data_IF_040836134939
#
_entry.id   IF_040836134939
#
_cell.length_a   1.000
_cell.length_b   1.000
_cell.length_c   1.000
_cell.angle_alpha   90.00
_cell.angle_beta   90.00
_cell.angle_gamma   90.00
#
_symmetry.space_group_name_H-M   'P 1'
#
loop_
_entity.id
_entity.type
_entity.pdbx_description
1 polymer ?
#
# COMPACT_ATOMS: atom_id res chain seq x y z
N UNK A 1 13.97 2.92 -10.06
CA UNK A 1 14.90 2.97 -8.45
C UNK A 1 15.93 3.33 -8.55
N UNK A 2 16.49 4.59 -8.59
CA UNK A 2 18.01 5.45 -8.81
C UNK A 2 18.25 6.68 -7.55
N UNK A 3 17.14 6.39 -6.50
CA UNK A 3 17.05 7.25 -5.48
C UNK A 3 17.08 7.06 -4.26
N UNK A 4 18.30 6.48 -3.55
CA UNK A 4 18.85 6.22 -1.80
C UNK A 4 20.17 5.54 -2.24
N UNK A 5 20.78 5.94 -2.78
CA UNK A 5 22.06 4.88 -2.30
C UNK A 5 23.53 6.02 -2.84
N UNK A 6 23.39 7.25 -3.05
CA UNK A 6 24.16 8.05 -3.52
C UNK A 6 24.25 9.13 -2.48
N UNK A 7 25.44 8.61 -1.51
CA UNK A 7 25.73 9.43 -0.65
C UNK A 7 26.69 10.64 -0.54
N UNK A 8 26.57 11.27 -2.24
CA UNK A 8 27.69 12.08 -3.40
C UNK A 8 25.99 13.00 -3.81
N UNK A 9 26.29 14.46 -3.46
CA UNK A 9 25.80 15.13 -4.17
C UNK A 9 26.69 16.14 -5.24
N UNK A 10 26.10 16.02 -6.50
CA UNK A 10 26.79 16.16 -7.92
C UNK A 10 26.87 17.49 -8.09
N UNK A 11 27.37 18.47 -8.36
CA UNK A 11 27.51 20.13 -8.87
C UNK A 11 28.51 20.14 -9.72
N UNK A 12 28.35 19.80 -11.12
CA UNK A 12 29.56 20.24 -11.94
C UNK A 12 30.17 21.56 -11.96
N UNK A 13 31.17 22.09 -12.42
CA UNK A 13 31.29 23.37 -12.08
C UNK A 13 31.82 23.40 -13.85
N UNK A 14 31.46 24.15 -14.84
CA UNK A 14 31.15 25.08 -15.98
C UNK A 14 33.17 24.88 -16.66
N UNK A 15 33.86 25.82 -15.65
CA UNK A 15 34.81 25.79 -16.07
C UNK A 15 35.91 24.93 -15.92
N UNK A 16 35.50 23.66 -15.88
CA UNK A 16 36.48 22.47 -15.34
C UNK A 16 36.60 21.36 -16.76
N UNK A 17 34.72 21.99 -17.51
CA UNK A 17 34.09 20.83 -18.41
C UNK A 17 35.50 20.78 -19.07
N UNK A 18 35.95 22.02 -20.17
CA UNK A 18 37.07 21.69 -21.04
C UNK A 18 38.33 20.94 -20.97
N UNK A 19 39.08 20.65 -19.16
CA UNK A 19 39.97 20.38 -18.56
C UNK A 19 39.47 18.51 -18.62
N UNK A 20 38.23 18.42 -18.48
CA UNK A 20 37.68 17.10 -17.94
C UNK A 20 37.61 16.43 -19.28
N UNK A 21 36.86 17.41 -20.30
CA UNK A 21 37.15 16.70 -22.16
C UNK A 21 38.75 16.48 -22.39
N UNK A 22 39.43 16.75 -22.26
CA UNK A 22 41.05 16.49 -22.70
C UNK A 22 41.52 15.47 -21.59
N UNK A 23 40.93 14.98 -20.33
CA UNK A 23 41.59 14.30 -19.85
C UNK A 23 41.12 12.69 -20.57
N UNK A 24 42.30 11.69 -20.65
CA UNK A 24 42.36 10.08 -21.20
C UNK A 24 41.70 9.46 -20.31
N UNK A 25 40.99 8.72 -20.91
CA UNK A 25 39.87 7.56 -20.46
C UNK A 25 40.64 6.50 -19.85
N UNK A 26 42.26 6.28 -20.56
CA UNK A 26 42.87 5.31 -20.01
C UNK A 26 43.37 4.94 -18.73
N UNK A 27 43.62 6.05 -18.24
CA UNK A 27 44.26 6.55 -16.93
C UNK A 27 42.93 5.75 -16.02
N UNK A 28 41.72 5.58 -16.41
CA UNK A 28 40.52 4.78 -15.45
C UNK A 28 40.94 3.11 -15.63
N UNK A 29 41.74 2.61 -16.13
CA UNK A 29 41.88 1.48 -15.71
C UNK A 29 43.08 1.18 -14.75
N UNK A 30 44.07 2.36 -14.52
CA UNK A 30 44.71 2.52 -13.41
C UNK A 30 43.94 2.47 -11.59
N UNK A 31 44.57 1.64 -10.99
CA UNK A 31 43.59 2.34 -9.55
C UNK A 31 44.16 3.69 -9.12
N UNK A 32 45.58 3.74 -8.68
CA UNK A 32 46.03 5.11 -8.61
C UNK A 32 45.60 6.59 -8.98
N UNK A 33 45.76 6.18 -10.71
CA UNK A 33 44.89 7.14 -11.31
C UNK A 33 43.88 7.48 -10.84
N UNK A 34 42.51 6.84 -10.41
CA UNK A 34 41.57 7.10 -10.40
C UNK A 34 41.27 7.24 -9.04
N UNK A 35 41.91 7.43 -8.12
CA UNK A 35 41.85 8.08 -6.73
C UNK A 35 42.65 9.40 -6.81
N UNK A 36 43.92 9.74 -7.87
CA UNK A 36 44.20 11.20 -7.77
C UNK A 36 42.91 11.76 -8.83
N UNK A 37 42.55 11.19 -9.98
CA UNK A 37 41.16 12.01 -10.30
C UNK A 37 40.30 12.61 -9.58
N UNK A 38 39.90 11.68 -8.57
CA UNK A 38 38.60 11.67 -7.74
C UNK A 38 39.08 12.95 -6.57
N UNK A 39 40.36 12.75 -6.22
CA UNK A 39 41.02 13.83 -5.13
C UNK A 39 40.98 15.09 -5.99
N UNK A 40 40.84 15.48 -6.91
CA UNK A 40 40.70 16.66 -7.58
C UNK A 40 38.97 16.94 -7.79
N UNK A 41 38.29 15.95 -8.20
CA UNK A 41 36.92 15.95 -7.91
C UNK A 41 36.67 16.77 -6.57
N UNK A 42 36.87 15.83 -5.35
CA UNK A 42 37.10 16.65 -3.94
C UNK A 42 37.40 18.30 -3.60
N UNK A 43 38.81 18.00 -3.97
CA UNK A 43 39.22 19.59 -4.30
C UNK A 43 38.74 20.69 -5.21
N UNK A 44 37.59 20.51 -6.46
CA UNK A 44 37.23 21.29 -6.83
C UNK A 44 35.63 21.53 -6.77
N UNK A 45 35.68 20.77 -5.49
CA UNK A 45 33.75 20.82 -4.73
C UNK A 45 33.11 20.23 -5.41
N UNK A 46 33.40 19.95 -6.77
CA UNK A 46 32.12 19.02 -8.00
C UNK A 46 31.26 17.91 -7.07
N UNK A 47 32.01 17.35 -6.05
CA UNK A 47 31.64 16.25 -5.13
C UNK A 47 31.48 16.78 -3.71
N UNK A 48 30.05 16.38 -3.06
CA UNK A 48 29.79 16.93 -1.64
C UNK A 48 29.47 15.13 -1.05
N UNK A 49 30.21 14.73 -0.06
CA UNK A 49 30.12 13.37 0.61
C UNK A 49 28.90 13.53 1.41
N UNK A 50 27.76 13.17 1.90
CA UNK A 50 27.00 13.44 2.61
C UNK A 50 27.70 12.50 3.71
N UNK A 51 27.46 12.46 4.80
CA UNK A 51 27.58 11.65 6.25
C UNK A 51 26.46 10.64 5.80
N UNK A 52 26.18 9.47 5.86
CA UNK A 52 25.32 8.43 6.11
C UNK A 52 25.71 7.97 7.75
N UNK A 53 24.63 8.11 8.03
CA UNK A 53 24.68 7.26 10.01
C UNK A 53 24.80 5.95 9.61
N UNK A 54 25.85 5.50 9.97
CA UNK A 54 26.18 4.43 10.25
C UNK A 54 25.26 3.49 10.94
N UNK A 55 24.73 2.68 10.17
CA UNK A 55 24.01 1.34 10.57
C UNK A 55 24.77 0.16 11.34
N UNK A 56 25.33 0.58 12.65
CA UNK A 56 25.82 0.29 13.56
C UNK A 56 25.48 -1.50 13.21
N UNK A 57 26.29 -1.97 12.74
CA UNK A 57 26.32 -3.96 12.76
C UNK A 57 25.50 -4.60 13.59
N UNK A 58 25.50 -3.84 14.87
CA UNK A 58 25.30 -4.37 16.30
C UNK A 58 23.65 -4.70 16.47
N UNK A 59 22.81 -4.27 15.54
CA UNK A 59 21.49 -4.52 15.86
C UNK A 59 21.32 -6.29 15.14
N UNK A 60 21.95 -6.96 15.79
CA UNK A 60 21.53 -8.43 15.86
C UNK A 60 20.13 -8.45 16.35
N UNK A 61 19.03 -8.80 14.87
CA UNK A 61 17.88 -8.51 15.00
C UNK A 61 17.39 -9.66 15.96
N UNK A 62 16.91 -9.32 17.29
CA UNK A 62 16.93 -9.84 18.51
C UNK A 62 15.85 -10.78 18.55
N UNK A 63 16.06 -12.06 18.24
CA UNK A 63 15.57 -13.20 17.88
C UNK A 63 14.36 -13.18 18.78
N UNK A 64 12.69 -12.77 18.28
CA UNK A 64 11.75 -12.63 19.37
C UNK A 64 12.19 -14.32 20.08
N UNK A 65 11.33 -13.83 21.46
CA UNK A 65 11.53 -14.79 22.87
C UNK A 65 10.40 -16.05 22.17
N UNK A 66 11.07 -17.02 22.68
CA UNK A 66 10.20 -18.18 22.50
C UNK A 66 8.58 -17.36 22.69
N UNK A 67 7.71 -17.82 21.49
CA UNK A 67 6.27 -17.76 22.23
C UNK A 67 5.50 -19.18 22.07
N UNK A 68 4.50 -19.53 22.74
CA UNK A 68 3.85 -20.68 22.78
C UNK A 68 2.93 -21.11 22.37
N UNK A 69 2.41 -20.20 21.79
CA UNK A 69 1.22 -19.37 20.71
C UNK A 69 1.95 -19.76 19.41
N UNK A 70 1.24 -20.55 18.17
CA UNK A 70 1.92 -20.69 16.77
C UNK A 70 1.36 -19.39 16.16
N UNK A 71 2.19 -18.26 15.51
CA UNK A 71 1.60 -17.10 14.89
C UNK A 71 0.96 -17.62 13.47
N UNK A 72 -0.20 -16.68 12.93
CA UNK A 72 -0.78 -16.33 11.60
C UNK A 72 0.16 -16.85 10.72
N UNK A 73 -0.01 -17.37 10.28
CA UNK A 73 0.89 -18.15 8.40
C UNK A 73 1.03 -16.83 7.96
N UNK A 74 0.04 -15.45 8.12
CA UNK A 74 0.33 -14.03 8.55
C UNK A 74 1.69 -12.96 8.47
N UNK A 75 1.66 -13.02 9.85
CA UNK A 75 2.42 -12.64 10.30
C UNK A 75 4.39 -13.65 10.13
N UNK A 76 3.75 -14.78 10.25
CA UNK A 76 5.18 -15.40 9.97
C UNK A 76 5.61 -15.03 8.43
N UNK A 77 4.96 -14.86 7.30
CA UNK A 77 5.00 -14.27 5.89
C UNK A 77 5.76 -13.03 6.39
N UNK A 78 5.24 -12.22 6.73
CA UNK A 78 5.65 -11.15 7.07
C UNK A 78 6.91 -11.10 7.41
N UNK A 79 6.90 -11.42 9.14
CA UNK A 79 8.46 -11.45 9.71
C UNK A 79 9.67 -12.01 8.83
N UNK A 80 9.83 -13.43 8.15
CA UNK A 80 9.87 -13.81 6.90
C UNK A 80 10.75 -12.85 5.81
N UNK A 81 9.48 -11.82 5.05
CA UNK A 81 9.60 -11.10 4.33
C UNK A 81 10.78 -9.83 4.96
N UNK A 82 10.66 -9.48 6.71
CA UNK A 82 11.27 -8.39 7.16
C UNK A 82 12.38 -8.92 7.30
N UNK A 83 13.14 -10.21 7.69
CA UNK A 83 14.25 -11.06 8.17
C UNK A 83 14.71 -10.77 6.42
N UNK A 84 14.31 -11.14 5.28
CA UNK A 84 15.31 -11.12 4.15
C UNK A 84 15.38 -9.89 3.62
N UNK A 85 14.79 -9.00 3.78
CA UNK A 85 14.96 -7.67 3.36
C UNK A 85 16.05 -6.70 4.45
N UNK A 86 16.15 -7.18 5.36
CA UNK A 86 17.11 -6.97 6.54
C UNK A 86 18.38 -7.52 5.63
N UNK A 87 18.38 -8.93 5.37
CA UNK A 87 19.26 -9.66 5.08
C UNK A 87 20.02 -8.95 3.68
N UNK A 88 19.03 -8.75 3.13
CA UNK A 88 19.64 -7.94 1.80
C UNK A 88 20.04 -6.73 1.70
N UNK A 89 19.29 -6.15 2.55
CA UNK A 89 20.09 -4.57 2.80
C UNK A 89 21.46 -4.93 3.72
N UNK A 90 21.61 -5.37 4.29
CA UNK A 90 23.15 -5.96 5.22
C UNK A 90 23.97 -6.07 3.86
N UNK A 91 23.79 -7.56 2.96
CA UNK A 91 24.22 -7.90 1.97
C UNK A 91 24.81 -6.92 0.91
N UNK A 92 23.92 -5.66 0.58
CA UNK A 92 24.06 -4.50 -0.60
C UNK A 92 25.10 -3.80 0.52
N UNK A 93 24.98 -3.72 1.56
CA UNK A 93 25.45 -2.88 2.49
C UNK A 93 27.43 -2.96 2.70
N UNK A 94 27.35 -4.40 2.90
CA UNK A 94 28.93 -4.98 2.61
C UNK A 94 29.32 -5.12 1.37
N UNK A 95 28.60 -5.24 0.60
CA UNK A 95 28.82 -5.58 -1.13
C UNK A 95 29.33 -4.00 -0.94
N UNK A 96 28.85 -3.27 -1.10
CA UNK A 96 28.78 -1.37 -0.89
C UNK A 96 29.93 -1.05 -0.56
N UNK A 97 30.59 -1.43 0.52
CA UNK A 97 31.73 -1.19 1.77
C UNK A 97 32.92 -2.03 0.90
N UNK A 98 33.11 -3.03 0.48
CA UNK A 98 34.67 -3.42 -0.47
C UNK A 98 35.28 -2.34 -1.29
N UNK A 99 36.18 -2.25 -1.08
CA UNK A 99 37.13 -1.59 -1.58
C UNK A 99 37.21 -1.59 -3.18
N UNK A 100 36.90 -3.04 -4.06
CA UNK A 100 36.32 -3.20 -5.44
C UNK A 100 34.77 -2.31 -5.48
N UNK A 101 34.17 -1.70 -5.08
CA UNK A 101 32.76 -1.19 -5.00
C UNK A 101 33.02 0.15 -4.95
N UNK A 102 33.92 0.38 -3.99
CA UNK A 102 34.60 2.28 -4.05
C UNK A 102 35.40 2.45 -5.09
N UNK A 103 36.24 1.54 -5.64
CA UNK A 103 36.60 2.12 -7.07
C UNK A 103 36.06 2.25 -8.21
N UNK A 104 34.91 0.88 -8.15
CA UNK A 104 33.76 0.97 -9.54
C UNK A 104 33.61 2.38 -9.20
N UNK A 105 32.73 2.71 -8.00
CA UNK A 105 31.93 3.91 -7.95
C UNK A 105 32.99 5.12 -8.55
N UNK A 106 33.88 5.31 -8.20
CA UNK A 106 34.92 6.32 -8.39
C UNK A 106 35.06 6.19 -10.07
N UNK A 107 35.24 5.02 -10.76
CA UNK A 107 35.45 5.52 -11.90
C UNK A 107 34.18 5.64 -13.09
N UNK A 108 33.37 4.97 -12.44
CA UNK A 108 32.19 5.58 -12.83
C UNK A 108 31.64 7.26 -12.87
N UNK A 109 32.14 7.52 -12.02
CA UNK A 109 32.18 9.13 -11.30
C UNK A 109 32.94 9.58 -12.44
N UNK A 110 34.42 9.24 -12.17
CA UNK A 110 34.81 10.38 -13.44
C UNK A 110 34.49 10.00 -15.03
N UNK A 111 34.13 8.66 -15.35
CA UNK A 111 33.61 8.38 -16.42
C UNK A 111 32.16 9.59 -16.45
N UNK A 112 31.15 9.46 -15.81
CA UNK A 112 30.36 10.68 -16.02
C UNK A 112 30.94 11.78 -16.09
N UNK A 113 31.88 12.36 -15.30
CA UNK A 113 32.60 13.56 -15.37
C UNK A 113 33.21 14.13 -17.09
N UNK A 114 33.69 12.90 -17.73
CA UNK A 114 34.48 13.33 -18.40
C UNK A 114 33.29 13.26 -20.13
N UNK A 115 32.63 12.61 -20.07
CA UNK A 115 31.50 12.35 -20.68
C UNK A 115 30.51 14.02 -20.81
N UNK A 116 30.64 14.06 -19.60
CA UNK A 116 29.86 15.86 -19.23
C UNK A 116 30.77 16.81 -19.99
N UNK A 117 31.71 16.60 -19.69
CA UNK A 117 33.08 17.87 -20.38
C UNK A 117 32.97 17.85 -21.78
N UNK A 118 32.88 16.16 -22.31
CA UNK A 118 32.73 15.82 -24.25
C UNK A 118 31.18 16.52 -24.17
N UNK A 119 30.19 16.09 -23.43
CA UNK A 119 28.93 16.92 -23.86
C UNK A 119 28.64 18.26 -24.13
N UNK A 120 29.73 18.99 -23.31
CA UNK A 120 29.32 20.95 -23.16
C UNK A 120 30.58 20.69 -24.53
N UNK A 121 31.56 19.92 -24.36
CA UNK A 121 32.60 20.94 -25.77
C UNK A 121 32.32 20.47 -26.83
N UNK A 122 30.95 19.81 -26.99
CA UNK A 122 30.70 19.58 -28.60
C UNK A 122 29.71 19.62 -28.76
N UNK A 123 28.44 19.82 -27.44
CA UNK A 123 26.74 20.35 -28.40
C UNK A 123 27.04 21.89 -27.44
N UNK A 124 27.64 22.78 -27.18
CA UNK A 124 26.96 23.62 -26.54
C UNK A 124 27.55 24.27 -27.62
N UNK A 125 28.42 24.20 -28.65
CA UNK A 125 29.19 25.17 -29.60
C UNK A 125 28.01 25.39 -30.93
N UNK A 126 26.59 24.92 -31.07
CA UNK A 126 25.24 25.02 -32.17
C UNK A 126 24.72 26.18 -31.13
N UNK A 127 24.89 26.44 -29.81
CA UNK A 127 24.02 27.87 -29.24
C UNK A 127 24.69 28.95 -29.11
N UNK A 128 26.30 28.96 -29.32
CA UNK A 128 27.31 30.20 -29.12
C UNK A 128 27.64 30.80 -30.73
N UNK A 129 26.96 30.42 -31.59
CA UNK A 129 27.33 31.32 -32.64
C UNK A 129 25.92 31.99 -33.35
N UNK A 130 24.77 32.47 -32.05
CA UNK A 130 23.54 32.99 -31.87
C UNK A 130 23.50 33.70 -31.07
N UNK A 131 24.16 35.13 -30.75
CA UNK A 131 23.91 36.40 -30.40
C UNK A 131 24.84 36.95 -29.74
N UNK A 132 25.54 38.07 -30.38
CA UNK A 132 26.55 39.25 -30.16
C UNK A 132 25.70 40.38 -29.11
N UNK A 133 25.93 40.95 -28.41
CA UNK A 133 26.12 42.13 -27.94
C UNK A 133 25.16 41.84 -26.36
N UNK A 134 25.71 42.29 -25.40
CA UNK A 134 25.39 43.66 -24.55
C UNK A 134 24.80 42.98 -22.75
N UNK A 135 25.67 43.26 -21.88
CA UNK A 135 25.06 42.56 -20.31
C UNK A 135 24.41 43.78 -19.55
N UNK A 136 23.36 43.41 -18.49
CA UNK A 136 23.54 44.29 -17.31
C UNK A 136 22.22 43.16 -16.74
N UNK A 137 22.68 42.68 -15.28
CA UNK A 137 21.54 43.65 -14.02
C UNK A 137 20.49 42.29 -13.76
N UNK A 138 20.79 41.98 -12.52
CA UNK A 138 19.96 41.79 -11.36
C UNK A 138 18.01 41.76 -11.33
N UNK A 139 17.51 40.44 -10.64
CA UNK A 139 17.41 40.56 -9.21
C UNK A 139 16.67 39.30 -8.98
N UNK A 140 16.37 39.09 -7.44
CA UNK A 140 14.99 38.18 -6.93
C UNK A 140 15.33 37.23 -6.95
N UNK A 141 15.66 36.64 -6.03
CA UNK A 141 15.30 34.72 -5.42
C UNK A 141 13.65 35.29 -5.31
N UNK A 142 13.45 34.11 -5.72
CA UNK A 142 11.55 33.52 -4.71
C UNK A 142 11.87 32.09 -5.48
N UNK A 143 11.69 31.45 -4.08
CA UNK A 143 11.91 30.01 -3.43
C UNK A 143 10.11 29.46 -3.98
N UNK A 144 10.37 28.90 -4.73
CA UNK A 144 9.33 27.62 -5.69
C UNK A 144 9.84 26.57 -4.86
N UNK A 145 8.67 25.88 -4.05
CA UNK A 145 8.48 24.65 -3.48
C UNK A 145 8.96 23.82 -5.57
N UNK A 146 9.19 22.03 -4.33
CA UNK A 146 9.40 21.52 -5.62
C UNK A 146 8.21 20.77 -6.20
N UNK A 147 7.81 21.69 -7.34
CA UNK A 147 6.90 20.79 -7.97
C UNK A 147 7.42 19.83 -8.36
N UNK A 148 6.29 18.31 -8.03
CA UNK A 148 6.71 17.20 -8.96
C UNK A 148 6.85 16.94 -10.30
N UNK A 149 7.68 17.61 -11.50
CA UNK A 149 7.57 17.44 -12.54
C UNK A 149 6.98 16.24 -12.84
N UNK A 150 6.00 16.07 -13.21
CA UNK A 150 4.81 15.09 -13.44
C UNK A 150 5.15 15.03 -15.21
N UNK A 151 5.86 13.61 -15.36
CA UNK A 151 6.46 13.62 -16.97
C UNK A 151 5.48 14.17 -17.74
N UNK A 152 5.49 14.51 -19.11
CA UNK A 152 4.63 14.92 -19.92
C UNK A 152 3.67 13.94 -20.64
N UNK A 153 4.35 12.68 -20.64
CA UNK A 153 3.71 11.40 -20.92
C UNK A 153 2.36 10.86 -19.85
N UNK A 154 2.90 11.00 -18.63
CA UNK A 154 1.91 10.92 -17.50
C UNK A 154 0.80 11.87 -17.11
N UNK A 155 1.23 13.17 -17.69
CA UNK A 155 -0.02 14.31 -17.67
C UNK A 155 -0.55 13.79 -18.80
N UNK A 156 -0.29 13.32 -20.00
CA UNK A 156 -1.38 13.11 -21.09
C UNK A 156 -1.62 12.26 -20.64
N UNK A 157 -1.70 10.89 -20.06
CA UNK A 157 -2.30 10.17 -19.71
C UNK A 157 -3.67 9.86 -18.78
N UNK A 158 -3.11 11.19 -18.05
CA UNK A 158 -4.01 11.43 -16.89
C UNK A 158 -5.42 12.16 -17.33
N UNK A 159 -4.86 13.24 -18.32
CA UNK A 159 -5.69 14.10 -18.97
C UNK A 159 -6.36 13.04 -20.05
N UNK A 160 -5.69 12.16 -20.77
CA UNK A 160 -6.79 11.15 -21.78
C UNK A 160 -7.87 10.34 -20.97
N UNK A 161 -7.46 9.90 -19.67
CA UNK A 161 -8.08 9.51 -18.99
C UNK A 161 -9.17 9.69 -18.16
N UNK A 162 -8.83 11.05 -17.39
CA UNK A 162 -9.86 11.36 -16.87
C UNK A 162 -10.89 12.35 -17.58
N UNK A 163 -10.81 12.86 -18.74
CA UNK A 163 -11.66 12.77 -20.06
C UNK A 163 -12.44 12.41 -20.48
N UNK A 164 -11.89 11.03 -20.91
CA UNK A 164 -12.77 9.85 -21.55
C UNK A 164 -13.45 9.31 -20.25
N UNK A 165 -13.07 8.75 -19.00
CA UNK A 165 -13.96 9.05 -18.01
C UNK A 165 -15.42 10.39 -18.15
N UNK A 166 -15.11 11.13 -18.11
CA UNK A 166 -15.93 12.40 -18.20
C UNK A 166 -17.14 12.11 -19.08
N UNK A 167 -16.11 11.75 -20.41
CA UNK A 167 -17.45 11.88 -21.52
C UNK A 167 -18.26 10.55 -21.51
N UNK A 168 -17.45 9.38 -21.02
CA UNK A 168 -18.39 7.95 -20.69
C UNK A 168 -19.23 8.18 -19.87
N UNK A 169 -18.96 9.15 -18.55
CA UNK A 169 -20.11 9.22 -17.61
C UNK A 169 -21.44 10.35 -17.95
N UNK A 170 -20.98 10.97 -18.71
CA UNK A 170 -21.65 12.00 -19.44
C UNK A 170 -22.87 11.34 -20.82
N UNK A 171 -22.00 10.32 -21.51
CA UNK A 171 -22.74 9.83 -22.63
C UNK A 171 -23.64 8.46 -22.32
N UNK A 172 -23.37 7.64 -20.72
CA UNK A 172 -24.18 7.15 -19.89
C UNK A 172 -25.24 7.27 -19.16
N UNK A 173 -25.25 8.72 -18.67
CA UNK A 173 -26.32 9.71 -18.02
C UNK A 173 -27.39 10.19 -19.19
N UNK A 174 -26.77 10.47 -20.53
CA UNK A 174 -27.19 11.13 -21.18
C UNK A 174 -28.42 10.13 -22.03
N UNK A 175 -27.67 8.82 -22.13
CA UNK A 175 -28.85 7.80 -22.89
C UNK A 175 -30.03 7.42 -21.78
N UNK A 176 -29.67 7.33 -20.77
CA UNK A 176 -30.80 6.72 -19.47
C UNK A 176 -31.85 7.88 -19.88
N UNK A 177 -31.23 9.25 -19.15
CA UNK A 177 -32.20 10.43 -19.90
C UNK A 177 -33.36 10.56 -21.02
N UNK A 178 -32.43 9.79 -22.46
CA UNK A 178 -33.02 9.93 -23.50
C UNK A 178 -33.94 8.64 -23.62
N UNK A 179 -33.41 7.44 -23.01
CA UNK A 179 -34.30 6.39 -22.81
C UNK A 179 -35.60 6.47 -21.93
N UNK A 180 -35.11 7.10 -21.07
CA UNK A 180 -36.66 6.72 -19.97
C UNK A 180 -37.58 8.59 -20.66
N UNK A 181 -37.22 9.15 -21.83
CA UNK A 181 -38.30 9.87 -22.34
C UNK A 181 -38.43 9.42 -23.76
N UNK A 182 -38.02 8.15 -24.35
CA UNK A 182 -38.62 7.43 -25.75
C UNK A 182 -39.45 6.24 -24.95
N UNK A 183 -38.95 5.64 -23.90
CA UNK A 183 -39.44 4.28 -23.81
C UNK A 183 -38.91 2.68 -23.90
N UNK A 184 -37.76 3.46 -24.40
CA UNK A 184 -36.73 2.47 -25.17
C UNK A 184 -35.96 2.15 -24.22
N UNK A 185 -35.77 0.41 -23.68
CA UNK A 185 -34.34 0.03 -23.20
C UNK A 185 -32.77 0.80 -23.27
N UNK A 186 -32.57 1.28 -22.65
CA UNK A 186 -30.94 1.78 -22.42
C UNK A 186 -30.00 1.14 -22.86
N UNK A 187 -29.40 1.35 -23.54
CA UNK A 187 -27.94 0.88 -24.36
C UNK A 187 -27.00 0.94 -22.97
N UNK A 188 -27.35 1.27 -22.37
CA UNK A 188 -26.47 1.46 -20.81
C UNK A 188 -26.38 0.25 -20.11
N UNK A 189 -27.53 -0.48 -19.99
CA UNK A 189 -27.68 -1.90 -19.20
C UNK A 189 -26.82 -2.76 -19.89
N UNK A 190 -26.89 -3.30 -21.18
CA UNK A 190 -26.02 -3.94 -21.34
C UNK A 190 -24.44 -3.76 -21.78
N UNK A 191 -24.05 -2.26 -21.45
CA UNK A 191 -22.94 -2.20 -21.07
C UNK A 191 -22.77 -2.63 -19.81
N UNK A 192 -23.07 -2.36 -18.45
CA UNK A 192 -23.06 -2.90 -17.47
C UNK A 192 -23.47 -4.15 -17.22
N UNK A 193 -23.93 -4.71 -17.44
CA UNK A 193 -24.37 -6.34 -17.94
C UNK A 193 -22.97 -7.03 -18.24
N UNK A 194 -22.23 -6.20 -19.26
CA UNK A 194 -20.93 -6.78 -19.92
C UNK A 194 -20.16 -6.99 -18.69
N UNK A 195 -20.00 -5.55 -18.08
CA UNK A 195 -19.43 -4.72 -17.05
C UNK A 195 -18.93 -6.43 -15.67
N UNK A 196 -20.39 -6.14 -15.24
CA UNK A 196 -20.88 -7.48 -13.90
C UNK A 196 -20.33 -8.14 -14.76
N UNK A 197 -20.38 -9.22 -15.86
CA UNK A 197 -19.48 -10.56 -16.48
C UNK A 197 -18.44 -10.35 -16.50
N UNK A 198 -17.58 -9.21 -16.53
CA UNK A 198 -16.19 -9.56 -16.77
C UNK A 198 -15.96 -9.21 -15.59
N UNK A 199 -16.37 -8.62 -14.56
CA UNK A 199 -15.69 -8.20 -13.02
C UNK A 199 -16.41 -9.64 -12.38
N UNK A 200 -17.21 -10.68 -12.15
CA UNK A 200 -17.29 -12.23 -12.25
C UNK A 200 -16.09 -13.43 -12.23
N UNK A 201 -15.64 -12.58 -13.70
CA UNK A 201 -14.49 -13.58 -14.13
C UNK A 201 -12.91 -13.51 -13.66
N UNK A 202 -13.24 -12.10 -12.90
CA UNK A 202 -11.32 -11.98 -12.30
C UNK A 202 -12.07 -12.72 -10.89
N UNK A 203 -10.37 -13.17 -11.13
CA UNK A 203 -10.04 -14.24 -9.97
C UNK A 203 -10.43 -13.09 -8.44
N UNK A 204 -10.60 -14.02 -7.01
CA UNK A 204 -10.62 -13.37 -5.90
C UNK A 204 -9.96 -12.08 -5.48
N UNK A 205 -10.54 -11.21 -4.84
CA UNK A 205 -9.53 -10.13 -4.13
C UNK A 205 -7.87 -9.71 -4.83
N UNK A 206 -8.53 -9.73 -6.62
CA UNK A 206 -7.19 -9.24 -7.43
C UNK A 206 -7.49 -7.81 -7.53
N UNK A 207 -7.82 -7.14 -7.04
CA UNK A 207 -7.68 -5.33 -6.69
C UNK A 207 -7.75 -5.11 -5.04
N UNK A 208 -7.11 -5.70 -4.36
CA UNK A 208 -7.21 -5.82 -2.86
C UNK A 208 -6.11 -5.50 -2.50
N UNK A 209 -4.88 -5.56 -3.64
CA UNK A 209 -3.20 -5.10 -3.32
C UNK A 209 -3.37 -3.53 -3.95
N UNK A 210 -3.22 -2.61 -3.37
CA UNK A 210 -3.18 -1.47 -3.56
C UNK A 210 -1.78 -0.99 -3.83
N UNK A 211 -1.10 -1.69 -3.71
CA UNK A 211 0.33 -1.43 -3.95
C UNK A 211 0.31 -1.92 -5.32
N UNK A 212 0.09 -2.61 -6.20
CA UNK A 212 -0.05 -2.97 -7.11
C UNK A 212 -0.96 -2.17 -8.78
N UNK A 213 -1.86 -1.13 -8.00
CA UNK A 213 -2.57 -0.16 -8.37
C UNK A 213 -2.02 0.91 -8.91
N UNK A 214 -1.79 1.46 -10.04
CA UNK A 214 -0.83 2.76 -10.19
C UNK A 214 -2.19 3.78 -9.65
N UNK A 215 -1.18 4.98 -9.31
CA UNK A 215 -1.97 6.07 -8.51
C UNK A 215 -3.24 6.53 -9.47
N UNK A 216 -3.06 6.41 -10.88
CA UNK A 216 -4.06 7.05 -12.05
C UNK A 216 -4.70 5.62 -11.89
N UNK A 217 -4.77 4.75 -11.77
CA UNK A 217 -5.48 3.18 -11.69
C UNK A 217 -6.67 3.58 -10.71
N UNK A 218 -6.15 3.52 -9.27
CA UNK A 218 -6.60 3.89 -8.19
C UNK A 218 -7.55 5.21 -8.04
N UNK A 219 -7.10 6.46 -8.62
CA UNK A 219 -8.22 7.48 -8.38
C UNK A 219 -9.29 6.96 -9.98
N UNK A 220 -9.18 7.00 -11.19
CA UNK A 220 -10.12 6.13 -11.90
C UNK A 220 -10.83 4.96 -12.05
N UNK A 221 -10.58 3.94 -10.87
CA UNK A 221 -11.32 3.60 -10.01
C UNK A 221 -12.39 4.12 -9.11
N UNK A 222 -12.05 5.02 -8.19
CA UNK A 222 -12.74 6.05 -7.25
C UNK A 222 -14.03 7.09 -8.03
N UNK A 223 -13.60 7.20 -9.29
CA UNK A 223 -14.37 8.38 -10.13
C UNK A 223 -15.41 7.25 -10.77
N UNK A 224 -15.15 6.09 -11.17
CA UNK A 224 -15.86 5.21 -11.77
C UNK A 224 -16.99 4.63 -10.78
N UNK A 225 -16.86 4.55 -8.93
CA UNK A 225 -17.37 4.22 -8.17
C UNK A 225 -18.21 5.45 -7.36
N UNK A 226 -17.59 6.62 -7.25
CA UNK A 226 -18.24 7.64 -7.26
C UNK A 226 -19.59 7.86 -8.54
N UNK A 227 -19.20 7.72 -9.59
CA UNK A 227 -20.10 7.88 -10.60
C UNK A 227 -21.50 6.77 -10.11
N UNK A 228 -20.92 5.64 -10.17
CA UNK A 228 -21.93 4.82 -10.24
C UNK A 228 -22.76 4.83 -8.82
N UNK A 229 -22.00 5.55 -7.49
CA UNK A 229 -23.20 5.75 -6.39
C UNK A 229 -24.03 6.44 -6.62
N UNK A 230 -23.53 8.06 -7.09
CA UNK A 230 -24.24 8.83 -7.91
C UNK A 230 -25.59 8.83 -8.64
N UNK A 231 -25.46 7.35 -9.25
CA UNK A 231 -26.41 6.77 -10.80
C UNK A 231 -27.31 6.21 -9.65
N UNK A 232 -27.27 5.65 -8.76
CA UNK A 232 -27.97 4.52 -7.56
C UNK A 232 -29.33 5.79 -7.06
N UNK A 233 -28.66 6.40 -6.12
CA UNK A 233 -29.12 7.45 -5.12
C UNK A 233 -29.74 8.85 -6.03
N UNK A 234 -29.53 9.59 -7.39
CA UNK A 234 -30.38 10.26 -7.86
C UNK A 234 -31.18 9.76 -8.63
N UNK A 235 -32.46 9.99 -8.77
CA UNK A 235 -33.72 9.37 -9.07
C UNK A 235 -33.66 9.60 -10.31
N UNK A 236 -33.40 10.51 -11.24
CA UNK A 236 -33.27 10.99 -12.82
C UNK A 236 -32.07 10.11 -13.20
N UNK A 237 -30.93 10.09 -12.84
CA UNK A 237 -29.82 9.66 -13.08
C UNK A 237 -29.40 8.65 -13.94
N UNK A 238 -30.34 7.88 -13.74
CA UNK A 238 -30.43 6.29 -14.29
C UNK A 238 -32.11 5.20 -14.41
N UNK A 239 -32.78 4.74 -15.09
CA UNK A 239 -33.50 3.26 -15.18
C UNK A 239 -33.69 2.59 -14.00
N UNK A 240 -34.19 2.22 -13.93
CA UNK A 240 -34.37 1.01 -12.28
C UNK A 240 -33.41 -0.22 -12.60
N UNK A 241 -33.62 -0.62 -13.59
CA UNK A 241 -32.54 -1.61 -14.35
C UNK A 241 -31.05 -1.01 -14.30
N UNK A 242 -30.75 0.00 -14.67
CA UNK A 242 -29.46 0.30 -14.65
C UNK A 242 -28.74 0.90 -13.06
N UNK A 243 -29.74 1.01 -12.37
CA UNK A 243 -29.77 1.59 -10.83
C UNK A 243 -29.01 -0.28 -9.99
N UNK A 244 -30.04 -0.84 -10.50
CA UNK A 244 -29.56 -2.27 -9.65
C UNK A 244 -28.06 -2.64 -10.29
N UNK A 245 -27.67 -2.75 -11.79
CA UNK A 245 -26.71 -3.38 -12.37
C UNK A 245 -25.35 -2.31 -11.21
N UNK A 246 -25.84 -1.15 -11.57
CA UNK A 246 -24.63 -0.52 -10.72
C UNK A 246 -24.38 -0.37 -9.16
N UNK A 247 -25.66 -1.07 -8.18
CA UNK A 247 -25.53 -1.30 -7.12
C UNK A 247 -24.63 -2.53 -7.21
N UNK A 248 -24.99 -3.84 -8.04
CA UNK A 248 -24.19 -5.19 -8.09
C UNK A 248 -22.95 -5.16 -8.62
N UNK A 249 -21.99 -3.74 -9.78
CA UNK A 249 -20.79 -3.47 -10.28
C UNK A 249 -20.24 -3.14 -8.57
N UNK A 250 -20.65 -2.37 -7.80
CA UNK A 250 -20.25 -1.68 -6.63
C UNK A 250 -20.27 -2.56 -5.55
N UNK A 251 -20.81 -3.40 -5.20
CA UNK A 251 -20.63 -4.67 -4.49
C UNK A 251 -19.46 -5.45 -4.65
N UNK A 252 -19.85 -5.87 -6.01
CA UNK A 252 -18.59 -6.63 -6.61
C UNK A 252 -17.31 -6.29 -6.62
N UNK A 253 -17.06 -4.85 -6.88
CA UNK A 253 -15.86 -4.36 -6.61
C UNK A 253 -15.31 -4.16 -5.46
N UNK A 254 -16.06 -4.03 -4.55
CA UNK A 254 -16.05 -3.76 -2.97
C UNK A 254 -15.47 -4.96 -2.65
N UNK A 255 -16.23 -6.37 -3.02
CA UNK A 255 -15.74 -7.42 -2.58
C UNK A 255 -14.56 -7.70 -3.38
N UNK A 256 -13.74 -7.09 -4.41
CA UNK A 256 -12.62 -7.41 -4.87
C UNK A 256 -11.55 -6.73 -4.17
N UNK A 257 -11.90 -5.44 -3.62
CA UNK A 257 -10.67 -4.79 -3.20
C UNK A 257 -10.13 -5.31 -1.34
N UNK A 258 -11.53 -6.34 -1.05
CA UNK A 258 -10.97 -6.83 0.15
C UNK A 258 -11.14 -6.12 1.40
N UNK A 259 -11.05 -4.97 1.42
CA UNK A 259 -11.21 -3.96 2.23
C UNK A 259 -12.33 -3.79 2.95
N UNK A 260 -12.70 -3.57 4.63
CA UNK A 260 -14.03 -3.63 5.38
C UNK A 260 -14.43 -2.37 5.04
N UNK A 261 -13.61 -1.50 4.53
CA UNK A 261 -14.14 -0.01 4.20
C UNK A 261 -15.04 0.09 3.21
N UNK A 262 -14.56 -0.74 2.34
CA UNK A 262 -15.44 -0.63 0.90
C UNK A 262 -16.82 -1.44 0.95
N UNK A 263 -16.58 -2.19 1.68
CA UNK A 263 -17.90 -3.15 1.95
C UNK A 263 -18.80 -2.30 2.95
N UNK A 264 -18.49 -1.39 3.69
CA UNK A 264 -18.96 -0.36 4.88
C UNK A 264 -19.90 0.59 4.05
N UNK A 265 -18.89 1.06 3.03
CA UNK A 265 -19.34 1.94 2.47
C UNK A 265 -20.67 1.62 0.96
N UNK A 266 -20.51 0.52 1.04
CA UNK A 266 -21.50 -0.25 -0.06
C UNK A 266 -22.61 -0.35 0.84
N UNK A 267 -22.45 -0.89 2.32
CA UNK A 267 -23.47 -1.25 2.62
C UNK A 267 -24.50 0.02 3.06
N UNK A 268 -23.69 1.14 3.49
CA UNK A 268 -24.23 2.76 3.62
C UNK A 268 -25.23 3.12 2.30
N UNK A 269 -24.57 3.02 1.23
CA UNK A 269 -25.00 2.96 -0.02
C UNK A 269 -26.69 2.44 -0.13
N UNK A 270 -26.44 1.28 -0.18
CA UNK A 270 -27.34 0.48 0.28
C UNK A 270 -28.67 0.91 0.69
N UNK A 271 -28.11 0.88 2.28
CA UNK A 271 -28.92 1.43 2.98
C UNK A 271 -29.89 2.71 2.59
N UNK A 272 -29.41 3.75 1.88
CA UNK A 272 -29.80 4.80 1.32
C UNK A 272 -30.70 4.90 0.67
N UNK A 273 -29.99 3.70 -0.39
CA UNK A 273 -30.94 3.71 -1.30
C UNK A 273 -32.05 2.73 -1.39
N UNK A 274 -32.04 2.11 -0.38
CA UNK A 274 -33.26 0.98 -0.23
C UNK A 274 -34.56 1.93 0.40
N UNK A 275 -34.28 3.13 0.68
CA UNK A 275 -35.80 4.17 1.05
C UNK A 275 -36.55 3.96 -0.48
N UNK A 276 -36.02 3.75 -1.36
CA UNK A 276 -36.58 4.15 -2.77
C UNK A 276 -37.00 2.51 -3.50
N UNK A 277 -37.32 1.37 -2.84
CA UNK A 277 -37.38 0.48 -3.09
C UNK A 277 -37.24 -0.45 -4.23
N UNK A 278 -35.21 -0.60 -4.71
CA UNK A 278 -34.77 -0.95 -5.53
C UNK A 278 -34.23 -2.99 -5.30
N UNK A 279 -35.13 -3.49 -6.09
CA UNK A 279 -35.05 -5.12 -5.67
C UNK A 279 -33.70 -5.72 -6.78
N UNK A 280 -33.12 -6.13 -5.66
CA UNK A 280 -31.62 -6.97 -6.37
C UNK A 280 -31.46 -8.04 -6.64
N UNK A 281 -31.20 -8.58 -8.03
CA UNK A 281 -30.80 -9.96 -8.15
C UNK A 281 -30.26 -10.60 -7.50
N UNK A 282 -30.74 -11.91 -6.58
CA UNK A 282 -30.53 -12.76 -5.46
C UNK A 282 -28.92 -13.12 -5.73
N UNK A 283 -28.41 -13.25 -6.67
CA UNK A 283 -27.67 -14.09 -7.70
C UNK A 283 -25.93 -13.56 -6.29
N UNK A 284 -25.97 -11.98 -6.61
CA UNK A 284 -24.34 -11.76 -6.17
C UNK A 284 -24.22 -11.51 -5.07
N UNK A 285 -25.68 -10.76 -3.73
CA UNK A 285 -25.52 -11.05 -2.73
C UNK A 285 -25.60 -12.58 -1.77
N UNK A 286 -25.90 -13.39 -2.64
CA UNK A 286 -25.37 -14.86 -2.58
C UNK A 286 -24.43 -15.32 -2.87
N UNK A 287 -23.23 -14.51 -3.35
CA UNK A 287 -21.73 -15.37 -3.80
C UNK A 287 -21.13 -14.03 -2.86
N UNK A 288 -21.70 -12.67 -2.30
CA UNK A 288 -20.75 -11.93 -1.17
C UNK A 288 -21.04 -12.43 -0.22
N UNK A 289 -22.33 -13.19 0.35
CA UNK A 289 -22.77 -13.53 1.71
C UNK A 289 -21.81 -15.23 1.94
N UNK A 290 -21.64 -15.64 0.54
CA UNK A 290 -20.98 -17.45 0.57
C UNK A 290 -19.61 -17.01 0.71
N UNK A 291 -19.04 -16.04 -0.11
CA UNK A 291 -17.31 -15.42 0.12
C UNK A 291 -17.07 -15.37 1.49
N UNK A 292 -18.05 -14.26 2.34
CA UNK A 292 -17.86 -14.69 3.51
C UNK A 292 -18.26 -15.03 4.74
N UNK A 293 -19.25 -16.38 4.43
CA UNK A 293 -19.49 -17.54 5.05
C UNK A 293 -18.27 -18.57 5.30
N UNK A 294 -17.65 -18.74 4.10
CA UNK A 294 -16.77 -19.17 3.78
C UNK A 294 -15.63 -19.65 4.67
N UNK A 295 -15.27 -18.63 5.77
CA UNK A 295 -14.37 -18.63 7.10
C UNK A 295 -15.34 -19.06 8.69
N UNK A 296 -16.26 -19.17 8.30
CA UNK A 296 -17.37 -19.94 9.55
C UNK A 296 -17.32 -21.71 9.06
N UNK A 297 -17.29 -22.35 10.30
CA UNK A 297 -18.55 -23.51 10.59
C UNK A 297 -19.12 -23.32 11.69
N UNK A 298 -20.30 -21.94 11.60
CA UNK A 298 -21.33 -22.18 12.28
C UNK A 298 -22.71 -22.56 11.32
N UNK A 299 -22.79 -23.80 12.34
CA UNK A 299 -24.20 -24.78 12.17
C UNK A 299 -25.38 -23.28 12.48
N UNK A 300 -25.62 -23.02 11.74
CA UNK A 300 -27.41 -22.74 11.75
C UNK A 300 -27.68 -22.54 10.49
N UNK A 301 -28.80 -23.52 9.78
CA UNK A 301 -29.30 -23.84 8.62
C UNK A 301 -30.49 -23.08 8.70
N UNK A 302 -30.41 -21.67 8.52
CA UNK A 302 -30.84 -20.85 8.25
C UNK A 302 -31.53 -20.19 6.48
N UNK A 303 -30.59 -20.58 5.96
CA UNK A 303 -30.55 -19.65 4.12
C UNK A 303 -30.33 -20.97 3.55
N UNK A 304 -30.61 -21.81 3.42
CA UNK A 304 -30.02 -23.01 2.22
C UNK A 304 -31.74 -23.54 1.66
N UNK A 305 -32.43 -23.12 1.82
CA UNK A 305 -33.72 -23.70 1.68
C UNK A 305 -35.08 -22.60 1.37
N UNK A 306 -34.60 -21.73 0.91
CA UNK A 306 -35.54 -20.80 -0.20
C UNK A 306 -35.17 -20.98 -1.59
N UNK A 307 -35.43 -21.47 -2.69
CA UNK A 307 -35.32 -21.68 -3.74
C UNK A 307 -36.10 -20.07 -4.08
N UNK A 308 -35.72 -19.33 -5.09
CA UNK A 308 -36.32 -18.48 -6.22
C UNK A 308 -36.68 -17.15 -5.19
N UNK A 309 -36.31 -15.78 -5.45
CA UNK A 309 -36.04 -15.17 -6.90
C UNK A 309 -35.80 -13.72 -6.23
N UNK A 310 -34.52 -13.31 -6.39
CA UNK A 310 -34.57 -11.69 -6.01
C UNK A 310 -34.43 -11.17 -4.70
N UNK A 311 -33.80 -10.56 -4.11
CA UNK A 311 -33.41 -10.14 -2.82
C UNK A 311 -33.28 -8.26 -2.55
N UNK A 312 -34.34 -8.25 -1.69
CA UNK A 312 -34.06 -6.44 -1.43
C UNK A 312 -32.40 -5.84 -1.43
N UNK A 313 -32.38 -4.33 -1.67
CA UNK A 313 -31.09 -4.15 -1.60
C UNK A 313 -30.74 -4.04 0.44
N UNK A 314 -32.46 -3.27 0.72
CA UNK A 314 -31.93 -3.48 2.18
C UNK A 314 -32.02 -4.59 2.94
N UNK A 315 -32.00 -5.90 2.67
CA UNK A 315 -32.57 -7.24 3.04
C UNK A 315 -30.98 -7.74 2.80
N UNK A 316 -30.41 -7.55 1.51
CA UNK A 316 -28.62 -7.38 1.62
C UNK A 316 -27.96 -7.36 2.18
N UNK A 317 -28.01 -5.81 2.64
CA UNK A 317 -27.12 -4.94 3.32
C UNK A 317 -27.08 -4.80 5.19
N UNK A 318 -28.39 -5.27 4.95
CA UNK A 318 -28.80 -6.00 6.69
C UNK A 318 -28.13 -7.38 6.85
N UNK A 319 -28.19 -7.76 5.91
CA UNK A 319 -27.56 -9.77 6.14
C UNK A 319 -25.80 -9.58 5.74
N UNK A 320 -25.42 -8.32 5.25
CA UNK A 320 -23.81 -7.96 5.24
C UNK A 320 -23.27 -7.79 6.40
N UNK A 321 -24.62 -6.86 7.26
CA UNK A 321 -24.27 -6.01 8.26
C UNK A 321 -23.74 -7.03 9.18
N UNK A 322 -24.73 -8.09 9.83
CA UNK A 322 -25.10 -9.22 10.45
C UNK A 322 -24.17 -9.53 10.63
N UNK A 323 -23.64 -10.40 9.27
CA UNK A 323 -22.17 -10.79 9.09
C UNK A 323 -21.36 -10.36 9.36
N UNK A 324 -20.81 -9.51 9.30
CA UNK A 324 -19.81 -8.24 9.98
C UNK A 324 -19.71 -8.11 11.36
N UNK A 325 -20.88 -7.75 12.33
CA UNK A 325 -20.98 -8.14 13.15
C UNK A 325 -20.70 -9.26 13.81
N UNK A 326 -20.88 -10.28 13.23
CA UNK A 326 -20.61 -11.80 13.93
C UNK A 326 -19.46 -12.09 13.65
N UNK A 327 -18.33 -11.60 12.79
CA UNK A 327 -17.48 -11.91 12.68
C UNK A 327 -16.05 -11.15 13.76
N UNK A 328 -16.95 -9.77 13.59
CA UNK A 328 -15.89 -9.08 14.53
C UNK A 328 -16.13 -9.29 16.50
N UNK A 329 -17.25 -10.08 16.55
CA UNK A 329 -17.69 -10.47 17.75
C UNK A 329 -17.21 -12.00 18.02
N UNK A 330 -17.24 -12.78 16.87
CA UNK A 330 -16.13 -14.05 17.60
C UNK A 330 -14.39 -13.57 17.71
N UNK A 331 -14.33 -13.04 16.87
CA UNK A 331 -12.67 -12.44 16.86
C UNK A 331 -12.29 -11.42 18.07
N UNK A 332 -13.26 -11.27 18.99
CA UNK A 332 -13.47 -10.62 20.60
C UNK A 332 -13.53 -12.01 21.42
N UNK A 333 -13.91 -13.11 21.09
CA UNK A 333 -13.95 -13.72 21.81
C UNK A 333 -13.18 -15.43 21.83
N UNK A 334 -11.75 -15.37 22.13
CA UNK A 334 -10.89 -16.01 22.62
C UNK A 334 -10.89 -16.52 24.05
N UNK A 335 -12.45 -17.24 24.11
CA UNK A 335 -12.75 -17.53 25.44
C UNK A 335 -14.06 -18.20 25.40
N UNK A 336 -14.84 -18.78 24.66
CA UNK A 336 -16.04 -19.28 24.85
C UNK A 336 -15.67 -20.50 24.69
N UNK A 337 -15.47 -20.81 26.26
CA UNK A 337 -16.16 -22.56 26.85
C UNK A 337 -17.38 -22.61 27.10
N UNK A 338 -18.22 -23.19 26.03
CA UNK A 338 -19.78 -23.71 26.21
C UNK A 338 -19.72 -24.42 27.55
N UNK A 339 -19.99 -23.68 28.68
CA UNK A 339 -21.26 -24.43 29.34
C UNK A 339 -21.44 -23.87 30.77
N UNK A 340 -23.21 -24.11 31.01
CA UNK A 340 -23.61 -23.53 32.02
C UNK A 340 -23.33 -22.98 33.04
N UNK A 341 -24.54 -22.76 33.38
CA UNK A 341 -25.00 -21.96 34.86
C UNK A 341 -24.43 -22.53 36.04
N UNK A 342 -23.47 -22.14 36.49
CA UNK A 342 -23.43 -21.98 38.07
C UNK A 342 -22.28 -20.96 39.16
N UNK A 343 -23.01 -20.58 39.78
CA UNK A 343 -21.99 -19.87 40.72
C UNK A 343 -20.73 -20.61 41.54
N UNK A 344 -19.84 -20.11 41.50
CA UNK A 344 -18.71 -20.08 42.58
C UNK A 344 -17.72 -21.38 42.70
N UNK A 345 -16.49 -21.64 42.60
CA UNK A 345 -15.47 -21.48 43.46
C UNK A 345 -14.10 -21.28 42.79
N UNK A 346 -13.61 -20.09 43.25
CA UNK A 346 -12.54 -19.47 43.17
C UNK A 346 -11.22 -20.79 43.21
N UNK A 347 -10.62 -21.77 42.19
CA UNK A 347 -9.60 -22.42 42.80
C UNK A 347 -8.29 -21.84 42.87
N UNK A 348 -7.85 -22.08 44.83
CA UNK A 348 -6.92 -21.64 44.21
C UNK A 348 -5.40 -22.05 43.06
N UNK A 349 -5.26 -20.77 42.35
CA UNK A 349 -4.33 -21.19 41.66
C UNK A 349 -3.12 -20.58 42.11
N UNK A 350 -2.12 -21.80 42.28
CA UNK A 350 -0.93 -22.12 42.44
C UNK A 350 -0.22 -22.14 41.54
N UNK A 351 0.63 -20.61 41.06
CA UNK A 351 1.26 -20.08 40.29
C UNK A 351 2.89 -21.05 40.59
N UNK A 352 3.61 -21.42 40.04
CA UNK A 352 4.90 -21.96 39.86
C UNK A 352 5.83 -20.86 38.45
N UNK A 353 6.93 -20.87 39.03
CA UNK A 353 7.55 -19.95 38.35
C UNK A 353 9.06 -20.65 38.22
N UNK A 354 9.74 -20.45 36.74
CA UNK A 354 11.38 -20.70 36.79
C UNK A 354 11.47 -20.10 35.95
N UNK A 355 12.98 -19.72 35.45
CA UNK A 355 13.72 -19.30 34.28
C UNK A 355 14.56 -18.07 34.92
N UNK A 356 14.29 -16.84 33.96
CA UNK A 356 15.64 -15.89 34.60
C UNK A 356 14.66 -15.10 35.02
N UNK A 357 15.25 -14.06 35.83
CA UNK A 357 14.64 -12.80 36.79
C UNK A 357 15.27 -11.73 36.51
N UNK A 358 16.12 -11.73 35.61
CA UNK A 358 16.96 -10.83 35.13
C UNK A 358 15.94 -9.53 35.28
N UNK A 359 15.05 -9.48 34.84
CA UNK A 359 14.28 -8.48 34.47
C UNK A 359 12.80 -8.18 35.78
N UNK A 360 13.56 -8.49 36.89
CA UNK A 360 12.43 -8.22 37.99
C UNK A 360 11.25 -8.98 37.40
N UNK A 361 10.74 -9.52 36.89
CA UNK A 361 9.17 -9.84 36.17
C UNK A 361 8.66 -11.10 37.21
N UNK A 362 9.18 -11.78 37.43
CA UNK A 362 8.87 -13.08 38.33
C UNK A 362 8.87 -12.54 40.34
N UNK A 363 8.98 -11.48 41.08
CA UNK A 363 8.73 -10.36 41.23
C UNK A 363 9.27 -11.80 42.88
N UNK A 364 10.14 -12.83 43.14
CA UNK A 364 10.74 -13.40 43.72
C UNK A 364 12.18 -12.09 43.81
N UNK A 365 12.40 -11.92 44.73
CA UNK A 365 14.02 -10.43 44.96
C UNK A 365 14.82 -11.53 45.70
N UNK A 366 15.57 -11.54 44.61
CA UNK A 366 17.03 -12.34 44.46
C UNK A 366 17.99 -13.22 43.65
N UNK A 367 16.66 -13.78 43.25
CA UNK A 367 17.68 -14.75 42.12
C UNK A 367 17.42 -14.26 41.61
N UNK A 368 18.69 -14.41 40.37
CA UNK A 368 18.66 -13.72 38.72
C UNK A 368 18.28 -15.19 37.79
N UNK A 369 18.27 -15.97 38.52
CA UNK A 369 18.19 -17.49 37.60
C UNK A 369 17.06 -18.95 38.86
N UNK A 370 16.14 -19.25 38.61
CA UNK A 370 15.30 -20.09 39.12
C UNK A 370 15.27 -21.40 37.86
N UNK A 371 16.21 -22.24 38.54
CA UNK A 371 16.16 -23.29 37.99
C UNK A 371 15.73 -24.82 38.04
N UNK A 372 14.15 -24.53 38.96
CA UNK A 372 13.53 -25.38 39.74
C UNK A 372 12.27 -24.64 39.98
N UNK A 373 11.10 -25.10 39.32
CA UNK A 373 9.72 -24.59 39.25
C UNK A 373 9.81 -24.24 40.83
N UNK A 374 9.52 -22.79 41.55
CA UNK A 374 9.84 -22.46 42.92
C UNK A 374 7.73 -21.67 43.21
N UNK A 375 7.42 -22.30 43.96
CA UNK A 375 5.44 -21.68 44.36
C UNK A 375 5.94 -20.13 44.43
N UNK A 376 5.36 -19.30 43.50
CA UNK A 376 4.93 -18.05 43.45
C UNK A 376 4.16 -17.40 44.58
N UNK A 377 4.10 -17.09 45.69
CA UNK A 377 2.89 -16.53 46.50
C UNK A 377 2.34 -15.23 46.25
N UNK A 378 2.71 -14.43 44.97
CA UNK A 378 2.72 -13.01 44.67
C UNK A 378 1.40 -12.86 43.43
N UNK A 379 1.45 -14.15 42.79
CA UNK A 379 0.70 -14.31 41.49
C UNK A 379 -0.76 -14.82 42.40
N UNK A 380 -0.94 -15.80 43.30
CA UNK A 380 -2.44 -16.22 44.48
C UNK A 380 -3.45 -15.34 43.82
N UNK A 381 -3.63 -13.66 43.62
CA UNK A 381 -4.59 -13.31 43.79
C UNK A 381 -4.41 -11.97 42.34
N UNK A 382 -4.65 -12.60 41.54
CA UNK A 382 -4.98 -11.67 40.17
C UNK A 382 -6.45 -11.48 39.64
N UNK A 383 -6.15 -9.99 41.04
CA UNK A 383 -7.43 -9.16 40.26
C UNK A 383 -7.29 -8.04 39.99
N UNK A 384 -6.00 -7.51 39.42
CA UNK A 384 -5.53 -6.01 39.02
C UNK A 384 -4.56 -6.59 37.31
N UNK A 385 -5.90 -5.92 36.31
CA UNK A 385 -5.15 -5.38 35.43
C UNK A 385 -3.93 -4.27 35.25
N UNK A 386 -3.07 -4.50 34.24
CA UNK A 386 -2.16 -4.08 34.18
C UNK A 386 -2.11 -3.16 33.28
N UNK A 387 -2.88 -1.52 33.02
CA UNK A 387 -3.00 -0.54 32.17
C UNK A 387 -1.40 0.22 32.69
N UNK A 388 -1.05 0.16 31.29
CA UNK A 388 0.41 1.45 30.94
C UNK A 388 1.93 0.27 31.14
N UNK A 389 2.80 0.32 29.86
CA UNK A 389 3.27 1.79 29.19
C UNK A 389 3.10 1.00 28.14
#
# INVERSE_FOLDING_TARGET
>A
MEGAYNNIELGWIDHTNSAWALKNSDNIANRDLVQSMYDVLLQSKEIRIIPSNGSSYSDIQVLPSFQFDPLSTNDLNHYITSLLTSQLQLAKEVCSSTQFSVILKQRLLILKRIYYGLLMKYHDKEKTDSTTSEPSTSTSAMSLAPREVVSGSQALLEVGVKTGLSLLFSLLQQNWQVSGILGIPSLCNSVLETAVGLIDRLPPLCLSNESQLTNLGISSLDQVCSFLKTAVLLENAADNSGKLLCCEILLSLALQRGSLRYLLEWIDMALDASCKEPILKSKLAKKAISQLESHKKCKDKVFTDQADEEMGVYTAALFLMEILVSMATDDGGAGSLETDANLGVYEKCEVYVWGSNSSHQLAEGHHEKILMPINSKIFSQVQQRYSVS
#
